data_IF_024593219776
#
_entry.id   IF_024593219776
#
_cell.length_a   1.000
_cell.length_b   1.000
_cell.length_c   1.000
_cell.angle_alpha   90.00
_cell.angle_beta   90.00
_cell.angle_gamma   90.00
#
_symmetry.space_group_name_H-M   'P 1'
#
loop_
_entity.id
_entity.type
_entity.pdbx_description
1 polymer ?
#
# COMPACT_ATOMS: atom_id res chain seq x y z
N UNK A 1 -19.30 31.98 56.94
CA UNK A 1 -18.89 32.12 55.36
C UNK A 1 -19.92 33.28 55.48
N UNK A 2 -19.39 34.59 55.13
CA UNK A 2 -20.08 35.64 54.45
C UNK A 2 -20.76 34.81 53.15
N UNK A 3 -22.22 35.01 53.39
CA UNK A 3 -23.37 35.04 52.12
C UNK A 3 -23.67 36.24 52.00
N UNK A 4 -22.93 36.68 50.62
CA UNK A 4 -23.84 38.40 50.84
C UNK A 4 -24.89 37.71 49.61
N UNK A 5 -26.15 38.76 50.01
CA UNK A 5 -27.47 38.76 50.09
C UNK A 5 -27.93 39.96 49.78
N UNK A 6 -28.34 40.37 48.28
CA UNK A 6 -28.81 41.18 47.07
C UNK A 6 -30.14 41.62 46.70
N UNK A 7 -30.64 42.33 47.46
CA UNK A 7 -32.45 42.24 46.89
C UNK A 7 -32.14 43.84 45.41
N UNK A 8 -32.65 43.16 44.39
CA UNK A 8 -32.65 43.88 43.13
C UNK A 8 -33.91 43.00 42.45
N UNK A 9 -34.62 43.72 41.74
CA UNK A 9 -35.86 43.71 41.03
C UNK A 9 -36.91 42.38 41.25
N UNK A 10 -37.14 42.81 43.04
CA UNK A 10 -38.06 42.02 43.29
C UNK A 10 -37.39 40.51 43.89
N UNK A 11 -36.19 40.14 43.56
CA UNK A 11 -35.56 38.76 44.09
C UNK A 11 -34.39 38.99 44.30
N UNK A 12 -34.39 38.19 45.46
CA UNK A 12 -33.15 38.13 46.62
C UNK A 12 -32.27 37.09 46.02
N UNK A 13 -30.70 37.37 45.60
CA UNK A 13 -29.75 36.83 45.36
C UNK A 13 -28.98 36.94 46.43
N UNK A 14 -28.51 35.10 46.79
CA UNK A 14 -27.47 34.61 47.83
C UNK A 14 -26.65 33.95 46.31
N UNK A 15 -25.28 34.73 47.64
CA UNK A 15 -23.76 34.16 46.94
C UNK A 15 -23.88 33.61 48.37
N UNK A 16 -23.41 32.24 47.98
CA UNK A 16 -22.67 30.96 48.66
C UNK A 16 -21.29 31.46 48.75
N UNK A 17 -20.65 31.41 49.73
CA UNK A 17 -19.42 30.99 49.87
C UNK A 17 -18.61 30.03 49.14
N UNK A 18 -17.35 29.74 48.92
CA UNK A 18 -16.49 28.31 48.18
C UNK A 18 -16.82 27.45 49.53
N UNK A 19 -16.96 26.66 49.04
CA UNK A 19 -17.00 25.43 50.14
C UNK A 19 -18.25 25.03 51.01
N UNK A 20 -18.89 26.07 50.67
CA UNK A 20 -20.22 26.14 51.58
C UNK A 20 -21.40 24.78 51.90
N UNK A 21 -21.11 24.04 50.44
CA UNK A 21 -21.94 23.19 49.99
C UNK A 21 -21.16 22.38 49.46
N UNK A 22 -20.01 20.64 49.73
CA UNK A 22 -19.27 20.52 48.92
C UNK A 22 -20.17 18.99 48.10
N UNK A 23 -20.92 18.64 49.07
CA UNK A 23 -21.66 17.27 48.95
C UNK A 23 -22.61 17.50 48.47
N UNK A 24 -23.34 16.10 47.96
CA UNK A 24 -24.49 16.35 47.31
C UNK A 24 -25.34 15.99 48.13
N UNK A 25 -26.27 16.49 48.51
CA UNK A 25 -27.30 16.10 49.95
C UNK A 25 -27.09 17.55 50.69
N UNK A 26 -26.24 18.04 50.80
CA UNK A 26 -26.09 19.50 51.61
C UNK A 26 -26.74 20.80 51.38
N UNK A 27 -27.21 21.28 52.35
CA UNK A 27 -27.82 22.01 52.78
C UNK A 27 -27.67 23.34 53.26
N UNK A 28 -27.83 24.43 53.17
CA UNK A 28 -27.95 25.57 53.69
C UNK A 28 -29.20 26.04 54.50
N UNK A 29 -29.40 26.87 55.63
CA UNK A 29 -30.29 27.84 55.78
C UNK A 29 -29.90 29.00 56.20
N UNK A 30 -30.40 30.08 55.09
CA UNK A 30 -30.58 31.22 55.54
C UNK A 30 -31.78 31.99 56.07
N UNK A 31 -31.34 32.39 56.79
CA UNK A 31 -32.52 33.17 57.55
C UNK A 31 -32.72 34.47 57.28
N UNK A 32 -33.84 34.94 56.96
CA UNK A 32 -34.58 36.00 56.11
C UNK A 32 -35.34 37.18 57.20
N UNK A 33 -34.90 37.88 57.33
CA UNK A 33 -35.77 38.73 58.93
C UNK A 33 -36.35 40.15 58.00
N UNK A 34 -37.79 40.37 57.84
CA UNK A 34 -38.10 41.24 57.15
C UNK A 34 -38.51 42.39 58.53
N UNK A 35 -37.81 43.67 58.23
CA UNK A 35 -38.32 44.36 59.96
C UNK A 35 -39.24 45.64 59.32
N UNK A 36 -40.16 46.00 60.00
CA UNK A 36 -41.53 47.13 59.38
C UNK A 36 -41.26 48.02 60.49
N UNK A 37 -41.34 49.20 60.49
CA UNK A 37 -41.58 50.12 61.80
C UNK A 37 -42.85 50.05 62.69
N UNK A 38 -43.91 49.22 61.37
CA UNK A 38 -45.40 49.47 62.03
C UNK A 38 -46.17 48.56 62.43
N UNK A 39 -45.00 47.17 61.93
CA UNK A 39 -45.81 45.55 62.05
C UNK A 39 -44.40 44.75 62.71
N UNK A 40 -45.12 43.65 63.26
CA UNK A 40 -44.26 42.55 63.81
C UNK A 40 -42.98 42.44 62.71
N UNK A 41 -41.90 42.40 63.26
CA UNK A 41 -40.97 41.19 62.45
C UNK A 41 -40.92 40.23 62.04
N UNK A 42 -41.05 39.66 60.91
CA UNK A 42 -41.64 38.40 60.29
C UNK A 42 -40.03 37.74 60.27
N UNK A 43 -39.80 36.37 60.45
CA UNK A 43 -38.35 35.61 60.52
C UNK A 43 -38.80 34.36 59.39
N UNK A 44 -38.06 33.61 58.43
CA UNK A 44 -38.19 33.09 57.77
C UNK A 44 -36.82 32.20 56.95
N UNK A 45 -36.80 30.73 57.14
CA UNK A 45 -35.94 30.16 56.34
C UNK A 45 -35.97 30.21 55.21
N UNK A 46 -35.09 29.94 54.62
CA UNK A 46 -34.45 29.68 53.37
C UNK A 46 -33.72 28.11 52.82
N UNK A 47 -34.18 27.22 52.86
CA UNK A 47 -33.35 26.09 53.02
C UNK A 47 -32.39 25.78 51.47
N UNK A 48 -31.57 25.58 50.79
CA UNK A 48 -30.89 25.51 49.50
C UNK A 48 -30.13 24.33 50.30
N UNK A 49 -30.53 22.92 48.75
CA UNK A 49 -29.92 22.28 49.05
C UNK A 49 -29.20 21.81 47.86
N UNK A 50 -27.46 21.38 47.95
CA UNK A 50 -27.09 20.81 47.18
C UNK A 50 -27.97 19.59 46.52
N UNK A 51 -28.28 19.56 44.82
CA UNK A 51 -28.78 18.27 44.12
C UNK A 51 -27.90 17.82 43.20
N UNK A 52 -27.72 16.60 42.84
CA UNK A 52 -27.05 15.98 41.65
C UNK A 52 -27.43 16.67 40.30
N UNK A 53 -26.64 16.82 39.44
CA UNK A 53 -26.76 16.92 38.29
C UNK A 53 -27.61 15.84 37.57
N UNK A 54 -28.43 16.19 36.59
CA UNK A 54 -29.82 15.52 36.14
C UNK A 54 -29.08 14.51 35.11
N UNK A 55 -29.47 13.63 34.73
CA UNK A 55 -28.36 12.87 33.45
C UNK A 55 -29.53 13.66 32.43
N UNK A 56 -27.99 13.47 31.21
CA UNK A 56 -28.99 13.71 29.75
C UNK A 56 -29.16 12.60 28.79
N UNK A 57 -30.33 12.40 28.69
CA UNK A 57 -30.57 11.15 28.18
C UNK A 57 -30.18 11.67 26.17
N UNK A 58 -30.79 12.89 25.20
CA UNK A 58 -30.42 13.22 23.92
C UNK A 58 -28.89 13.60 23.87
N UNK A 59 -28.72 13.14 22.74
CA UNK A 59 -27.22 12.84 22.07
C UNK A 59 -27.42 14.04 20.99
N UNK A 60 -26.38 14.02 20.68
CA UNK A 60 -26.05 15.39 19.23
C UNK A 60 -26.45 14.62 18.58
N UNK A 61 -26.58 15.30 17.18
CA UNK A 61 -27.44 14.69 16.05
C UNK A 61 -25.57 13.75 15.46
N UNK A 62 -25.39 12.80 15.13
CA UNK A 62 -24.46 12.24 13.93
C UNK A 62 -24.04 12.77 13.07
N UNK A 63 -25.08 13.53 12.46
CA UNK A 63 -24.60 14.50 11.41
C UNK A 63 -24.39 15.94 11.50
N UNK A 64 -24.10 16.61 12.78
CA UNK A 64 -24.22 17.95 12.94
C UNK A 64 -22.30 17.95 13.01
N UNK A 65 -21.21 16.77 13.10
CA UNK A 65 -19.93 17.21 12.75
C UNK A 65 -19.21 15.78 11.57
N UNK A 66 -18.42 16.41 11.48
CA UNK A 66 -17.62 16.04 9.98
C UNK A 66 -16.25 15.73 10.70
N UNK A 67 -15.45 14.79 8.99
CA UNK A 67 -13.53 15.34 9.86
C UNK A 67 -13.41 15.33 8.47
N UNK A 68 -12.05 15.78 8.20
CA UNK A 68 -11.19 16.63 7.38
C UNK A 68 -9.80 16.00 7.58
N UNK A 69 -9.30 15.12 6.63
CA UNK A 69 -7.53 14.77 6.86
C UNK A 69 -7.02 15.97 6.13
N UNK A 70 -6.02 16.41 6.75
CA UNK A 70 -4.92 17.21 6.30
C UNK A 70 -3.54 16.69 6.18
N UNK A 71 -2.82 16.77 5.04
CA UNK A 71 -1.10 16.26 4.80
C UNK A 71 -0.03 17.70 5.45
N UNK A 72 0.98 17.32 6.03
CA UNK A 72 1.91 18.06 6.21
C UNK A 72 3.68 16.90 5.96
N UNK A 73 3.85 17.25 4.73
CA UNK A 73 4.86 16.16 4.63
C UNK A 73 4.13 14.27 4.59
N UNK A 74 4.96 13.71 5.29
CA UNK A 74 4.69 12.36 5.86
C UNK A 74 3.21 12.11 6.73
N UNK A 75 3.42 13.38 7.68
CA UNK A 75 2.01 13.26 8.52
C UNK A 75 0.49 13.69 8.18
N UNK A 76 -0.41 12.41 8.84
CA UNK A 76 -1.71 12.82 8.73
C UNK A 76 -2.31 13.25 9.90
N UNK A 77 -3.14 14.16 9.41
CA UNK A 77 -3.63 14.85 10.79
C UNK A 77 -5.56 14.71 10.82
N UNK A 78 -6.16 14.10 11.41
CA UNK A 78 -7.73 14.18 11.44
C UNK A 78 -8.25 15.52 12.23
N UNK A 79 -9.51 15.95 11.48
CA UNK A 79 -9.55 17.30 11.97
C UNK A 79 -11.15 17.15 11.99
N UNK A 80 -12.02 17.05 13.38
CA UNK A 80 -13.18 17.27 13.65
C UNK A 80 -13.95 18.79 12.97
N UNK A 81 -14.42 19.07 12.31
CA UNK A 81 -15.49 20.28 11.80
C UNK A 81 -16.75 20.22 12.02
N UNK A 82 -17.05 21.12 13.05
CA UNK A 82 -19.10 21.11 13.50
C UNK A 82 -18.79 22.68 13.88
N UNK A 83 -20.10 23.08 13.33
CA UNK A 83 -20.43 24.19 14.03
C UNK A 83 -20.99 24.60 15.52
N UNK A 84 -21.11 23.54 16.37
CA UNK A 84 -21.62 23.15 17.55
C UNK A 84 -20.98 24.09 18.52
N UNK A 85 -21.41 24.57 19.19
CA UNK A 85 -19.94 25.14 20.78
C UNK A 85 -20.32 24.87 21.93
N UNK A 86 -21.60 23.65 22.21
CA UNK A 86 -22.30 23.34 23.42
C UNK A 86 -21.87 22.03 23.47
N UNK A 87 -20.87 21.28 22.83
CA UNK A 87 -20.52 19.88 22.52
C UNK A 87 -18.58 19.65 23.28
N UNK A 88 -18.66 18.77 23.30
CA UNK A 88 -17.41 18.05 23.35
C UNK A 88 -16.27 16.54 22.68
N UNK A 89 -15.52 16.29 22.35
CA UNK A 89 -14.89 15.72 21.20
C UNK A 89 -13.83 14.52 22.22
N UNK A 90 -14.03 13.32 21.36
CA UNK A 90 -12.88 12.36 21.82
C UNK A 90 -12.56 11.24 20.51
N UNK A 91 -11.31 11.32 20.49
CA UNK A 91 -11.03 10.37 19.67
C UNK A 91 -10.37 8.87 20.22
N UNK A 92 -10.47 8.74 21.60
CA UNK A 92 -10.24 7.17 22.25
C UNK A 92 -11.66 7.13 22.99
N UNK A 93 -12.34 8.05 23.28
CA UNK A 93 -13.72 7.61 24.26
C UNK A 93 -13.37 7.85 25.86
N UNK A 94 -11.93 8.26 26.04
CA UNK A 94 -11.68 8.35 27.09
C UNK A 94 -11.77 10.12 27.78
N UNK A 95 -10.52 10.84 26.89
CA UNK A 95 -10.50 11.95 27.09
C UNK A 95 -10.91 12.74 26.23
N UNK A 96 -12.00 13.40 26.91
CA UNK A 96 -13.08 14.86 26.47
C UNK A 96 -12.24 15.67 26.85
N UNK A 97 -12.78 16.71 25.41
CA UNK A 97 -12.81 18.30 25.22
C UNK A 97 -12.96 18.89 24.18
N UNK A 98 -12.00 20.15 24.21
CA UNK A 98 -12.11 21.11 23.14
C UNK A 98 -10.91 20.50 21.84
N UNK A 99 -10.36 19.66 22.16
CA UNK A 99 -9.47 19.81 21.18
C UNK A 99 -10.22 18.63 19.69
N UNK A 100 -9.93 19.22 18.69
CA UNK A 100 -10.67 18.83 17.65
C UNK A 100 -9.77 18.28 16.49
N UNK A 101 -8.47 17.79 16.73
CA UNK A 101 -7.32 17.67 16.04
C UNK A 101 -6.68 16.43 16.70
N UNK A 102 -6.40 15.51 15.24
CA UNK A 102 -4.90 14.22 16.09
C UNK A 102 -4.12 13.32 15.02
N UNK A 103 -3.23 13.79 15.56
CA UNK A 103 -2.05 12.68 14.59
C UNK A 103 -2.41 11.40 14.14
N UNK A 104 -2.71 10.77 12.61
CA UNK A 104 -3.55 9.50 12.15
C UNK A 104 -2.41 8.40 11.87
N UNK A 105 -1.92 7.54 11.45
CA UNK A 105 -1.98 6.97 10.48
C UNK A 105 -1.77 6.67 9.14
N UNK A 106 -1.88 6.57 7.68
CA UNK A 106 -2.06 6.38 6.51
C UNK A 106 -2.62 4.89 6.65
N UNK A 107 -3.76 4.77 5.81
CA UNK A 107 -4.78 3.84 5.70
C UNK A 107 -5.08 3.08 6.88
N UNK A 108 -5.42 4.49 7.68
CA UNK A 108 -6.10 4.12 8.92
C UNK A 108 -7.96 4.40 9.25
N UNK A 109 -8.26 3.32 10.23
CA UNK A 109 -9.64 3.46 10.61
C UNK A 109 -9.18 4.42 11.60
N UNK A 110 -10.06 6.00 11.76
CA UNK A 110 -10.34 6.87 12.60
C UNK A 110 -11.41 6.60 13.14
N UNK A 111 -11.70 6.98 14.65
CA UNK A 111 -13.00 7.19 15.46
C UNK A 111 -12.60 8.43 15.96
N UNK A 112 -13.99 9.21 16.02
CA UNK A 112 -14.30 10.22 16.64
C UNK A 112 -15.70 10.37 17.23
N UNK A 113 -15.89 10.95 18.47
CA UNK A 113 -16.96 10.60 18.85
C UNK A 113 -17.41 12.37 19.86
N UNK A 114 -18.61 12.52 19.19
CA UNK A 114 -19.15 13.99 20.14
C UNK A 114 -20.36 13.43 21.14
N UNK A 115 -19.90 14.48 22.15
CA UNK A 115 -21.10 14.29 23.25
C UNK A 115 -21.47 15.54 23.82
N UNK A 116 -22.72 15.81 24.50
CA UNK A 116 -22.56 17.57 25.07
C UNK A 116 -22.16 17.34 25.97
N UNK A 117 -21.51 18.79 25.76
CA UNK A 117 -20.72 19.08 27.70
C UNK A 117 -21.03 19.02 28.95
N UNK A 118 -20.66 18.53 29.93
CA UNK A 118 -21.55 18.65 31.07
C UNK A 118 -21.67 20.40 31.54
N UNK A 119 -22.95 20.68 32.12
CA UNK A 119 -23.14 21.79 32.71
C UNK A 119 -23.15 22.20 34.14
N UNK A 120 -23.81 23.39 34.60
CA UNK A 120 -24.48 22.98 35.89
C UNK A 120 -25.13 22.13 36.00
N UNK A 121 -25.66 22.43 35.32
CA UNK A 121 -27.36 21.29 35.73
C UNK A 121 -27.22 20.43 35.18
N UNK A 122 -26.53 19.17 34.42
CA UNK A 122 -26.41 18.38 33.68
C UNK A 122 -25.53 17.43 33.16
N UNK A 123 -25.30 16.29 33.80
CA UNK A 123 -23.77 15.45 33.52
C UNK A 123 -23.69 15.31 31.60
N UNK A 124 -22.81 15.33 31.48
CA UNK A 124 -22.11 14.90 29.77
C UNK A 124 -23.58 14.07 29.30
N UNK A 125 -24.16 14.27 27.88
CA UNK A 125 -24.78 13.54 27.35
C UNK A 125 -24.14 11.84 27.03
N UNK A 126 -24.85 11.00 26.66
CA UNK A 126 -24.62 9.67 26.00
C UNK A 126 -23.51 10.26 24.58
N UNK A 127 -22.39 9.65 24.25
CA UNK A 127 -21.87 9.98 23.38
C UNK A 127 -22.19 9.21 21.77
N UNK A 128 -22.28 9.82 20.54
CA UNK A 128 -22.03 9.29 19.39
C UNK A 128 -20.69 9.05 19.18
N UNK A 129 -20.88 8.01 17.64
CA UNK A 129 -19.38 7.66 17.56
C UNK A 129 -19.44 8.12 15.60
N UNK A 130 -19.00 8.51 14.85
CA UNK A 130 -19.05 8.07 13.44
C UNK A 130 -17.13 7.65 13.53
N UNK A 131 -16.95 6.90 12.00
CA UNK A 131 -15.67 6.39 11.66
C UNK A 131 -15.29 6.93 9.96
N UNK A 132 -14.33 7.20 9.96
CA UNK A 132 -13.78 7.23 8.37
C UNK A 132 -12.41 6.64 8.48
N UNK A 133 -11.96 6.59 7.03
CA UNK A 133 -10.68 6.07 6.97
C UNK A 133 -9.57 7.51 6.32
N UNK A 134 -8.64 7.74 7.15
CA UNK A 134 -7.59 8.63 6.87
C UNK A 134 -7.39 8.73 5.73
N UNK A 135 -7.05 7.82 5.22
CA UNK A 135 -6.44 7.84 3.44
C UNK A 135 -4.90 8.16 3.44
N UNK A 136 -4.38 8.37 2.80
CA UNK A 136 -2.86 7.98 2.47
C UNK A 136 -2.18 9.50 2.15
N UNK A 137 -1.49 9.89 2.30
CA UNK A 137 -0.32 11.28 2.04
C UNK A 137 0.01 11.53 0.43
N UNK A 138 0.90 12.03 0.54
CA UNK A 138 1.54 12.29 -1.01
C UNK A 138 2.21 10.88 -1.60
N UNK A 139 1.53 10.24 -2.74
CA UNK A 139 2.26 9.29 -3.51
C UNK A 139 3.36 9.38 -4.40
N UNK A 140 4.46 8.61 -4.36
CA UNK A 140 5.09 8.59 -5.23
C UNK A 140 4.92 7.55 -6.50
N UNK A 141 4.68 8.12 -7.80
CA UNK A 141 4.93 8.03 -8.92
C UNK A 141 6.03 7.11 -9.63
N UNK A 142 5.94 5.64 -9.68
CA UNK A 142 6.41 4.88 -11.30
C UNK A 142 6.11 4.79 -12.19
N UNK A 143 6.80 5.34 -12.88
CA UNK A 143 6.02 5.34 -14.29
C UNK A 143 6.51 3.57 -15.04
N UNK A 144 5.07 3.51 -16.00
CA UNK A 144 5.32 2.34 -16.93
C UNK A 144 6.94 1.60 -17.43
N UNK A 145 6.98 0.39 -17.30
CA UNK A 145 8.05 -0.12 -18.16
C UNK A 145 7.50 -1.15 -18.59
N UNK A 146 7.92 -1.03 -20.45
CA UNK A 146 7.66 -1.48 -20.98
C UNK A 146 9.08 -3.47 -21.00
N UNK A 147 7.32 -4.49 -20.78
CA UNK A 147 8.59 -5.83 -21.02
C UNK A 147 9.44 -5.88 -22.06
N UNK A 148 10.33 -6.77 -22.23
CA UNK A 148 11.15 -7.57 -23.01
C UNK A 148 11.24 -9.00 -23.14
N UNK A 149 11.52 -9.81 -24.01
CA UNK A 149 11.51 -11.15 -23.65
C UNK A 149 12.66 -11.34 -22.93
N UNK A 150 13.10 -10.47 -22.16
CA UNK A 150 14.00 -11.06 -21.49
C UNK A 150 14.17 -10.75 -19.74
N UNK A 151 13.13 -9.52 -19.84
CA UNK A 151 13.15 -8.60 -18.71
C UNK A 151 11.26 -8.61 -18.36
N UNK A 152 10.70 -8.89 -17.53
CA UNK A 152 9.18 -8.30 -16.93
C UNK A 152 9.15 -6.65 -16.95
N UNK A 153 8.51 -6.35 -17.42
CA UNK A 153 8.06 -4.62 -17.51
C UNK A 153 7.22 -4.28 -15.83
N UNK A 154 6.52 -3.39 -15.89
CA UNK A 154 5.59 -2.97 -15.35
C UNK A 154 4.28 -1.89 -15.50
N UNK A 155 3.24 -1.55 -14.84
CA UNK A 155 2.38 -0.92 -15.22
C UNK A 155 2.98 0.49 -14.46
N UNK A 156 2.28 1.59 -14.97
CA UNK A 156 2.58 2.92 -13.78
C UNK A 156 1.81 2.27 -12.75
N UNK A 157 2.40 3.01 -11.68
CA UNK A 157 1.65 2.65 -10.16
C UNK A 157 2.23 3.67 -8.98
N UNK A 158 1.37 3.67 -8.17
CA UNK A 158 2.15 4.91 -7.11
C UNK A 158 2.11 3.97 -5.97
N UNK A 159 3.28 4.64 -5.07
CA UNK A 159 3.54 3.63 -3.51
C UNK A 159 3.15 4.76 -2.58
N UNK A 160 3.03 4.50 -1.48
CA UNK A 160 3.18 5.15 -0.27
C UNK A 160 3.96 4.94 0.39
N UNK A 161 5.09 5.92 0.73
CA UNK A 161 5.92 5.42 1.72
C UNK A 161 5.87 5.03 3.06
N UNK A 162 4.83 5.47 3.90
CA UNK A 162 4.17 5.28 4.89
C UNK A 162 3.84 3.58 4.84
N UNK A 163 2.70 3.69 4.50
CA UNK A 163 2.22 2.15 4.72
C UNK A 163 2.66 1.06 3.86
N UNK A 164 3.25 1.47 2.49
CA UNK A 164 3.93 0.48 1.64
C UNK A 164 2.87 0.18 0.30
N UNK A 165 1.70 0.41 0.80
CA UNK A 165 0.74 -0.07 -0.07
C UNK A 165 0.98 0.66 -1.40
N UNK A 166 0.47 -0.34 -2.69
CA UNK A 166 0.72 0.30 -4.19
C UNK A 166 -0.63 0.77 -4.69
N UNK A 167 -0.81 1.46 -5.59
CA UNK A 167 -2.25 2.19 -6.36
C UNK A 167 -1.98 1.77 -7.62
N UNK A 168 -3.36 2.28 -8.10
CA UNK A 168 -2.95 2.11 -9.87
C UNK A 168 -3.61 3.49 -10.13
N UNK A 169 -3.64 4.40 -9.08
CA UNK A 169 -3.45 5.82 -9.07
C UNK A 169 -3.79 6.81 -8.55
N UNK A 170 -3.39 7.70 -8.58
CA UNK A 170 -2.54 9.46 -8.06
C UNK A 170 -3.47 9.57 -6.96
N UNK A 171 -4.26 9.21 -7.08
CA UNK A 171 -5.35 9.54 -5.84
C UNK A 171 -5.67 8.83 -4.17
N UNK A 172 -5.12 7.41 -4.94
CA UNK A 172 -4.70 6.26 -4.09
C UNK A 172 -6.13 5.65 -3.34
N UNK A 173 -7.02 5.78 -4.51
CA UNK A 173 -8.35 5.13 -4.22
C UNK A 173 -8.44 3.93 -4.67
N UNK A 174 -7.87 3.54 -5.56
CA UNK A 174 -7.60 1.69 -5.42
C UNK A 174 -6.19 0.87 -5.61
N UNK A 175 -6.02 0.66 -4.30
CA UNK A 175 -5.09 -0.66 -4.03
C UNK A 175 -5.06 -1.76 -5.07
N UNK A 176 -3.29 -2.05 -5.35
CA UNK A 176 -3.15 -3.19 -5.91
C UNK A 176 -1.97 -3.70 -5.44
N UNK A 177 -1.81 -5.08 -5.73
CA UNK A 177 -0.82 -6.13 -5.50
C UNK A 177 0.57 -5.68 -5.81
N UNK A 178 1.56 -6.11 -5.56
CA UNK A 178 2.72 -5.98 -6.23
C UNK A 178 2.82 -7.06 -7.33
N UNK A 179 2.07 -7.91 -7.88
CA UNK A 179 1.61 -8.73 -8.61
C UNK A 179 0.59 -8.16 -9.56
N UNK A 180 0.53 -7.50 -9.42
CA UNK A 180 -0.80 -7.01 -10.45
C UNK A 180 -0.24 -5.59 -11.14
N UNK A 181 1.30 -5.26 -10.57
CA UNK A 181 2.29 -4.10 -11.60
C UNK A 181 2.75 -5.11 -12.40
N UNK A 182 3.38 -6.30 -12.45
CA UNK A 182 4.05 -7.10 -13.12
C UNK A 182 3.27 -6.66 -14.43
N UNK A 183 4.13 -6.47 -15.17
CA UNK A 183 4.00 -7.35 -17.03
C UNK A 183 4.55 -8.04 -16.97
N UNK A 184 4.05 -9.64 -17.82
CA UNK A 184 5.38 -10.44 -18.00
C UNK A 184 6.51 -10.44 -19.21
N UNK A 185 6.87 -11.39 -19.33
CA UNK A 185 7.86 -11.22 -20.46
C UNK A 185 7.37 -11.90 -21.51
N UNK A 186 8.08 -10.78 -22.64
CA UNK A 186 7.16 -10.94 -23.95
C UNK A 186 7.81 -11.81 -24.79
N UNK A 187 7.13 -12.70 -25.40
CA UNK A 187 7.76 -13.83 -26.60
C UNK A 187 9.25 -13.32 -27.21
N UNK A 188 10.02 -14.12 -27.67
CA UNK A 188 11.02 -14.03 -28.38
C UNK A 188 10.24 -13.91 -30.03
N UNK A 189 10.62 -12.68 -30.39
CA UNK A 189 10.78 -12.65 -32.00
C UNK A 189 12.01 -13.29 -32.67
N UNK A 190 11.56 -14.35 -33.18
CA UNK A 190 12.13 -15.17 -33.99
C UNK A 190 12.31 -14.86 -35.59
N UNK A 191 13.54 -14.39 -35.68
CA UNK A 191 13.86 -14.53 -37.26
C UNK A 191 13.63 -15.72 -38.04
N UNK A 192 12.98 -14.64 -39.18
CA UNK A 192 12.26 -15.51 -40.11
C UNK A 192 13.44 -17.04 -40.98
N UNK A 193 14.91 -16.36 -41.15
CA UNK A 193 15.91 -17.19 -41.58
C UNK A 193 16.54 -18.27 -40.46
N UNK A 194 17.17 -18.94 -40.80
CA UNK A 194 17.83 -19.88 -39.46
C UNK A 194 19.35 -20.06 -39.84
N UNK A 195 19.61 -20.23 -38.28
CA UNK A 195 21.40 -20.45 -38.11
C UNK A 195 21.07 -21.80 -38.08
N UNK A 196 22.84 -22.76 -38.63
CA UNK A 196 22.63 -23.88 -38.45
C UNK A 196 24.32 -24.34 -38.77
N UNK A 197 24.74 -25.20 -37.89
CA UNK A 197 25.75 -26.04 -38.21
C UNK A 197 25.55 -27.39 -38.27
N UNK A 198 27.12 -28.37 -38.24
CA UNK A 198 26.76 -30.05 -38.23
C UNK A 198 26.32 -30.56 -37.17
N UNK A 199 25.30 -30.22 -35.96
CA UNK A 199 24.47 -30.56 -35.32
C UNK A 199 22.94 -30.18 -35.64
N UNK A 200 22.92 -29.47 -36.44
CA UNK A 200 21.29 -28.70 -36.34
C UNK A 200 20.95 -27.07 -36.84
N UNK A 201 19.71 -26.91 -36.93
CA UNK A 201 19.46 -25.64 -37.16
C UNK A 201 18.41 -24.78 -35.91
N UNK A 202 18.33 -23.71 -36.03
CA UNK A 202 17.68 -22.98 -35.21
C UNK A 202 17.30 -21.52 -35.50
N UNK A 203 16.45 -20.73 -34.32
CA UNK A 203 16.19 -19.34 -35.10
C UNK A 203 16.91 -18.37 -34.09
N UNK A 204 16.93 -17.50 -34.35
CA UNK A 204 17.75 -16.14 -33.15
C UNK A 204 17.06 -14.99 -33.04
N UNK A 205 16.74 -15.02 -31.57
CA UNK A 205 16.29 -13.56 -31.72
C UNK A 205 16.32 -12.38 -32.28
N UNK A 206 15.10 -11.73 -32.96
CA UNK A 206 15.92 -10.52 -33.60
C UNK A 206 15.86 -9.40 -32.29
N UNK A 207 15.56 -9.24 -31.41
CA UNK A 207 15.18 -8.54 -30.22
C UNK A 207 16.56 -8.75 -29.14
N UNK A 208 16.80 -9.85 -28.42
CA UNK A 208 17.73 -10.48 -27.71
C UNK A 208 18.80 -10.82 -28.17
N UNK A 209 18.67 -11.88 -29.22
CA UNK A 209 20.03 -11.91 -29.42
C UNK A 209 20.07 -14.15 -29.03
N UNK A 210 19.51 -14.04 -28.51
CA UNK A 210 19.55 -15.19 -28.00
C UNK A 210 18.63 -16.61 -28.88
N UNK A 211 19.24 -17.80 -28.94
CA UNK A 211 18.91 -18.74 -29.57
C UNK A 211 18.28 -19.16 -29.36
N UNK A 212 17.56 -20.50 -30.73
CA UNK A 212 15.83 -20.95 -30.05
C UNK A 212 16.69 -22.88 -29.34
N UNK A 213 15.85 -23.37 -29.84
CA UNK A 213 16.01 -24.87 -29.54
C UNK A 213 16.88 -24.97 -30.79
N UNK A 214 17.87 -26.07 -30.35
CA UNK A 214 18.49 -26.96 -31.88
C UNK A 214 18.04 -27.75 -32.21
N UNK A 215 17.22 -27.45 -33.80
CA UNK A 215 16.55 -29.08 -33.82
C UNK A 215 17.37 -29.74 -35.22
N UNK A 216 17.29 -31.03 -35.42
CA UNK A 216 18.02 -31.81 -36.10
C UNK A 216 17.68 -31.60 -37.94
N UNK A 217 18.90 -31.42 -38.21
CA UNK A 217 18.24 -31.54 -40.29
C UNK A 217 17.37 -32.59 -40.33
N UNK A 218 16.66 -32.13 -41.08
CA UNK A 218 15.86 -32.72 -42.62
C UNK A 218 15.96 -33.45 -43.58
N UNK A 219 16.77 -34.54 -43.41
CA UNK A 219 17.48 -34.65 -45.01
C UNK A 219 16.08 -34.76 -46.19
N UNK A 220 16.64 -34.23 -47.46
CA UNK A 220 15.78 -34.09 -48.56
C UNK A 220 16.27 -35.48 -49.34
N UNK A 221 16.93 -36.13 -48.62
CA UNK A 221 17.41 -37.35 -49.27
C UNK A 221 18.84 -37.64 -49.50
N UNK A 222 19.34 -38.99 -49.46
CA UNK A 222 20.68 -39.21 -49.22
C UNK A 222 21.28 -38.58 -50.21
N UNK A 223 22.68 -37.86 -50.30
CA UNK A 223 23.55 -37.86 -51.08
C UNK A 223 23.99 -38.87 -52.80
N UNK A 224 23.86 -38.37 -53.51
CA UNK A 224 24.02 -38.90 -54.71
C UNK A 224 25.66 -38.37 -55.54
N UNK A 225 26.07 -38.73 -56.94
CA UNK A 225 26.90 -38.58 -57.99
C UNK A 225 26.57 -37.27 -58.30
N UNK A 226 24.85 -36.85 -58.24
CA UNK A 226 24.84 -35.45 -59.18
C UNK A 226 24.51 -34.62 -57.78
N UNK A 227 24.40 -34.78 -56.74
CA UNK A 227 23.59 -33.94 -55.74
C UNK A 227 23.95 -33.92 -53.90
N UNK A 228 24.09 -33.05 -53.56
CA UNK A 228 24.97 -33.64 -52.06
C UNK A 228 23.37 -33.73 -51.05
N UNK A 229 23.19 -33.97 -50.17
CA UNK A 229 22.26 -33.80 -49.46
C UNK A 229 22.45 -33.09 -48.38
N UNK A 230 20.94 -32.13 -48.53
CA UNK A 230 20.71 -30.64 -48.35
C UNK A 230 19.69 -31.23 -46.92
N UNK A 231 19.93 -30.57 -46.18
CA UNK A 231 18.34 -30.23 -45.25
C UNK A 231 17.29 -29.36 -45.91
N UNK A 232 16.15 -29.71 -45.86
CA UNK A 232 14.62 -29.50 -46.41
C UNK A 232 14.38 -28.05 -46.23
N UNK A 233 14.55 -27.84 -44.04
CA UNK A 233 14.07 -26.81 -43.94
C UNK A 233 15.23 -25.66 -44.17
N UNK A 234 16.33 -25.57 -43.74
CA UNK A 234 17.32 -24.45 -43.56
C UNK A 234 18.53 -24.33 -44.65
N UNK A 235 18.59 -25.81 -45.38
CA UNK A 235 19.85 -25.75 -46.89
C UNK A 235 21.14 -25.89 -46.31
N UNK A 236 21.05 -26.54 -45.54
CA UNK A 236 22.65 -27.06 -44.47
C UNK A 236 23.04 -28.31 -45.45
N UNK A 237 23.95 -28.06 -45.61
CA UNK A 237 24.64 -29.49 -46.68
C UNK A 237 25.09 -30.28 -45.59
N UNK A 238 24.26 -31.76 -45.26
CA UNK A 238 24.45 -32.75 -44.66
C UNK A 238 25.10 -33.54 -44.85
N UNK A 239 25.66 -33.77 -46.06
CA UNK A 239 26.78 -34.42 -46.85
C UNK A 239 27.20 -34.41 -48.32
N UNK A 240 28.21 -34.22 -48.64
CA UNK A 240 28.76 -33.72 -50.21
C UNK A 240 27.98 -34.80 -51.09
N UNK A 241 28.67 -34.51 -52.59
CA UNK A 241 28.43 -34.96 -53.35
C UNK A 241 28.95 -36.45 -53.35
N UNK A 242 28.46 -37.93 -53.31
CA UNK A 242 29.41 -39.11 -53.97
C UNK A 242 30.28 -38.78 -55.07
N UNK A 243 31.48 -39.21 -54.87
CA UNK A 243 32.76 -39.08 -56.04
C UNK A 243 32.19 -40.56 -57.24
N UNK A 244 32.19 -39.69 -58.09
CA UNK A 244 31.72 -40.77 -59.12
C UNK A 244 33.12 -41.94 -59.29
N UNK A 245 31.97 -43.26 -59.64
CA UNK A 245 33.28 -44.24 -59.73
C UNK A 245 34.01 -44.30 -60.87
N UNK A 246 35.51 -44.12 -60.39
CA UNK A 246 35.90 -44.74 -61.22
C UNK A 246 36.48 -45.57 -62.06
N UNK A 247 36.06 -46.03 -63.37
CA UNK A 247 36.49 -47.18 -63.52
C UNK A 247 37.95 -47.44 -63.86
N UNK A 248 38.78 -47.40 -63.39
CA UNK A 248 39.85 -47.79 -63.23
C UNK A 248 39.94 -49.33 -63.71
N UNK A 249 39.91 -49.68 -64.21
CA UNK A 249 39.75 -51.31 -65.11
C UNK A 249 41.53 -51.10 -65.27
N UNK A 250 42.53 -51.15 -64.56
CA UNK A 250 44.00 -51.80 -64.79
C UNK A 250 44.54 -52.95 -63.85
N UNK A 251 44.10 -53.51 -64.66
CA UNK A 251 45.24 -55.19 -64.29
C UNK A 251 46.45 -54.53 -64.63
N UNK A 252 47.39 -54.93 -63.18
CA UNK A 252 48.60 -55.55 -63.48
C UNK A 252 48.87 -56.00 -62.08
N UNK A 253 49.91 -56.90 -61.96
CA UNK A 253 50.59 -57.59 -60.79
C UNK A 253 51.87 -57.04 -60.46
N UNK A 254 51.88 -57.69 -59.48
CA UNK A 254 53.26 -57.62 -58.78
C UNK A 254 53.87 -56.91 -57.86
N UNK A 255 53.79 -57.53 -56.09
CA UNK A 255 54.64 -58.16 -55.87
C UNK A 255 55.48 -57.30 -54.50
N UNK A 256 56.02 -57.02 -53.61
CA UNK A 256 56.79 -56.83 -52.83
C UNK A 256 56.81 -56.18 -51.45
N UNK A 257 56.81 -56.65 -50.58
CA UNK A 257 57.76 -56.28 -49.05
C UNK A 257 57.89 -54.76 -48.54
N UNK A 258 57.58 -54.85 -47.30
CA UNK A 258 57.90 -54.76 -45.95
C UNK A 258 58.31 -52.93 -45.84
N UNK A 259 58.09 -52.96 -44.34
CA UNK A 259 58.33 -52.11 -43.59
C UNK A 259 57.77 -50.78 -42.90
N UNK A 260 56.91 -50.89 -41.34
CA UNK A 260 57.12 -50.30 -40.79
C UNK A 260 57.68 -48.71 -40.13
N UNK A 261 57.54 -48.01 -39.80
CA UNK A 261 57.40 -47.20 -38.95
C UNK A 261 56.60 -46.26 -38.23
N UNK A 262 56.72 -46.48 -36.95
CA UNK A 262 55.95 -45.58 -35.60
C UNK A 262 56.89 -44.24 -35.72
N UNK A 263 55.73 -43.11 -35.54
CA UNK A 263 55.95 -42.02 -34.99
C UNK A 263 54.51 -41.27 -34.24
N UNK A 264 54.73 -41.66 -32.81
CA UNK A 264 53.84 -40.15 -31.63
C UNK A 264 54.41 -38.68 -31.98
N UNK A 265 53.35 -38.22 -31.84
CA UNK A 265 53.82 -36.87 -31.23
C UNK A 265 52.34 -36.17 -30.85
N UNK A 266 51.90 -36.73 -29.48
CA UNK A 266 51.77 -35.53 -28.43
C UNK A 266 51.52 -33.95 -28.58
N UNK A 267 50.94 -33.50 -28.03
CA UNK A 267 50.65 -32.14 -27.38
C UNK A 267 49.40 -31.60 -27.31
N UNK A 268 48.60 -31.74 -26.72
CA UNK A 268 48.17 -30.71 -24.79
C UNK A 268 47.92 -29.41 -25.91
N UNK A 269 46.74 -29.13 -25.25
CA UNK A 269 46.30 -27.73 -24.77
C UNK A 269 45.24 -27.45 -24.34
N UNK A 270 44.86 -27.43 -22.87
CA UNK A 270 44.19 -27.20 -22.28
C UNK A 270 43.71 -25.84 -21.80
N UNK A 271 42.50 -25.77 -22.33
CA UNK A 271 42.20 -23.75 -21.78
C UNK A 271 40.97 -24.09 -21.11
N UNK A 272 41.15 -23.24 -19.47
CA UNK A 272 40.14 -23.48 -18.72
C UNK A 272 38.92 -22.27 -18.98
N UNK A 273 38.00 -22.18 -18.52
CA UNK A 273 37.28 -20.46 -18.56
C UNK A 273 37.29 -19.74 -17.30
N UNK A 274 37.40 -18.80 -17.21
CA UNK A 274 37.17 -17.63 -16.35
C UNK A 274 35.76 -17.60 -15.29
N UNK A 275 36.20 -17.68 -14.17
CA UNK A 275 34.94 -17.46 -13.11
C UNK A 275 34.54 -16.25 -12.64
N UNK A 276 33.20 -16.26 -12.77
CA UNK A 276 32.13 -15.12 -12.06
C UNK A 276 32.94 -14.15 -11.28
N UNK A 277 32.33 -12.88 -10.88
CA UNK A 277 32.09 -11.92 -10.09
C UNK A 277 30.89 -11.32 -10.13
#
# INVERSE_FOLDING_TARGET
>A
ADSDIKYSEGKLLFTLGENTMDDIGEHAIVSVQLRSKNYNDIVFGITITRTAKADREDTPDPDAFDMTFTVSGNDLAAQITTDRTDVEFSFDGTDWGQTKSTGVGHNEKVIAQIRYAETDDYNASPAVSKTWNSGHGPLNRHDQVEPTCQAEGSIEYWTCDVCGLYFASADGSKSITATEIVLPKTDHSWAEGYLSDMTGHWHKCGVCGITSNTEKHASGGAATTERAEICTICGYEIAPKKPAASNDDDDDDDDDSSQASNTDQKATGAATPPAAT
#
